data_IF_773351204829
#
_entry.id   IF_773351204829
#
_cell.length_a   1.000
_cell.length_b   1.000
_cell.length_c   1.000
_cell.angle_alpha   90.00
_cell.angle_beta   90.00
_cell.angle_gamma   90.00
#
_symmetry.space_group_name_H-M   'P 1'
#
loop_
_entity.id
_entity.type
_entity.pdbx_description
1 polymer ?
#
# COMPACT_ATOMS: atom_id res chain seq x y z
N UNK A 1 3.38 -13.65 3.93
CA UNK A 1 2.57 -13.41 3.11
C UNK A 1 1.95 -14.47 2.08
N UNK A 2 1.07 -14.76 2.18
CA UNK A 2 0.72 -15.62 1.58
C UNK A 2 0.27 -15.04 -0.10
N UNK A 3 -0.11 -15.80 -1.27
CA UNK A 3 -0.23 -14.92 -2.52
C UNK A 3 -1.99 -15.38 -2.15
N UNK A 4 -2.22 -14.74 -3.45
CA UNK A 4 -4.04 -14.68 -3.49
C UNK A 4 -4.95 -13.74 -4.52
N UNK A 5 -6.08 -13.63 -4.21
CA UNK A 5 -6.90 -13.39 -4.88
C UNK A 5 -7.55 -11.54 -4.23
N UNK A 6 -7.28 -10.20 -4.21
CA UNK A 6 -8.18 -9.49 -3.75
C UNK A 6 -9.36 -9.32 -3.67
N UNK A 7 -9.95 -9.83 -2.78
CA UNK A 7 -11.75 -10.06 -2.22
C UNK A 7 -12.40 -8.59 -2.30
N UNK A 8 -11.75 -7.68 -1.13
CA UNK A 8 -12.32 -6.34 -1.29
C UNK A 8 -11.11 -5.34 -0.72
N UNK A 9 -10.94 -4.33 -1.13
CA UNK A 9 -10.41 -3.06 -0.74
C UNK A 9 -11.35 -2.02 -0.44
N UNK A 10 -10.93 -2.09 1.03
CA UNK A 10 -11.40 -0.34 1.92
C UNK A 10 -10.10 0.91 1.64
N UNK A 11 -10.65 2.04 1.77
CA UNK A 11 -9.42 3.07 2.39
C UNK A 11 -8.79 2.74 3.69
N UNK A 12 -9.65 1.63 4.55
CA UNK A 12 -9.25 1.44 6.20
C UNK A 12 -8.73 -0.46 6.10
N UNK A 13 -8.72 -1.24 5.31
CA UNK A 13 -8.21 -2.72 5.05
C UNK A 13 -8.58 -3.17 3.61
N UNK A 14 -8.06 -4.39 3.75
CA UNK A 14 -7.99 -4.58 2.02
C UNK A 14 -8.07 -6.04 2.87
N UNK A 15 -9.07 -6.80 1.89
CA UNK A 15 -9.60 -8.77 2.59
C UNK A 15 -8.58 -9.18 0.92
N UNK A 16 -7.82 -10.43 1.53
CA UNK A 16 -7.23 -11.03 0.31
C UNK A 16 -7.95 -12.28 0.43
N UNK A 17 -8.27 -13.16 -0.39
CA UNK A 17 -8.29 -14.54 -0.51
C UNK A 17 -7.09 -15.18 -0.84
N UNK A 18 -6.54 -16.14 0.11
CA UNK A 18 -5.59 -16.95 -0.22
C UNK A 18 -5.98 -18.00 -1.26
N UNK A 19 -5.08 -18.36 -1.99
CA UNK A 19 -5.35 -19.35 -2.79
C UNK A 19 -5.26 -20.66 -2.33
N UNK A 20 -5.99 -21.61 -2.87
CA UNK A 20 -6.18 -23.15 -2.23
C UNK A 20 -5.12 -23.95 -1.81
N UNK A 21 -4.33 -23.80 -2.78
CA UNK A 21 -2.70 -24.27 -2.95
C UNK A 21 -1.92 -23.71 -1.16
N UNK A 22 -2.43 -22.83 -1.09
CA UNK A 22 -1.05 -22.37 0.19
C UNK A 22 -2.29 -22.11 1.41
N UNK A 23 -3.46 -22.63 1.33
CA UNK A 23 -4.21 -22.48 2.54
C UNK A 23 -4.57 -24.27 3.72
N UNK A 24 -3.89 -23.71 4.50
CA UNK A 24 -3.08 -24.60 5.68
C UNK A 24 -4.85 -25.33 6.02
N UNK A 25 -5.26 -26.31 6.43
CA UNK A 25 -6.05 -27.75 6.59
C UNK A 25 -6.53 -27.06 7.94
N UNK A 26 -7.32 -26.17 7.90
CA UNK A 26 -8.15 -25.60 8.76
C UNK A 26 -8.62 -24.07 9.13
N UNK A 27 -7.77 -23.27 8.31
CA UNK A 27 -7.25 -22.03 8.02
C UNK A 27 -8.73 -21.85 7.13
N UNK A 28 -9.19 -20.21 7.36
CA UNK A 28 -10.45 -19.55 6.76
C UNK A 28 -10.15 -19.13 5.45
N UNK A 29 -8.80 -19.51 5.36
CA UNK A 29 -8.58 -19.18 3.48
C UNK A 29 -8.48 -17.75 3.33
N UNK A 30 -8.64 -16.38 4.14
CA UNK A 30 -9.35 -15.45 3.96
C UNK A 30 -7.86 -14.24 5.39
N UNK A 31 -7.37 -13.34 4.53
CA UNK A 31 -6.09 -12.81 4.85
C UNK A 31 -6.70 -11.51 5.30
N UNK A 32 -6.67 -10.39 6.18
CA UNK A 32 -7.28 -8.93 6.15
C UNK A 32 -6.15 -8.50 6.71
N UNK A 33 -5.78 -7.25 5.86
CA UNK A 33 -5.08 -6.53 6.24
C UNK A 33 -5.41 -4.97 6.64
N UNK A 34 -5.42 -4.75 8.13
CA UNK A 34 -5.93 -2.86 8.60
C UNK A 34 -4.85 -2.29 8.13
N UNK A 35 -5.33 -1.22 7.30
CA UNK A 35 -4.17 0.22 7.12
C UNK A 35 -4.19 1.44 8.39
N UNK A 36 -3.02 1.70 8.38
CA UNK A 36 -2.85 2.93 9.33
C UNK A 36 -3.70 4.21 8.46
N UNK A 37 -4.43 4.76 9.03
CA UNK A 37 -5.19 6.07 8.90
C UNK A 37 -4.88 7.08 9.69
N UNK A 38 -4.37 8.25 9.44
CA UNK A 38 -3.69 9.97 10.03
C UNK A 38 -3.11 9.39 12.02
N UNK A 39 -2.20 8.61 11.71
CA UNK A 39 -1.51 8.20 12.85
C UNK A 39 -0.52 9.39 13.03
N UNK A 40 -0.69 10.19 13.86
CA UNK A 40 0.96 10.89 14.04
C UNK A 40 2.10 10.33 14.33
N UNK A 41 3.10 10.39 13.46
CA UNK A 41 5.10 9.72 13.54
C UNK A 41 5.40 10.49 14.78
N UNK A 42 6.44 10.24 15.16
CA UNK A 42 7.30 10.47 16.21
C UNK A 42 7.80 12.38 15.84
N UNK A 43 7.75 12.03 14.91
CA UNK A 43 8.56 13.45 13.82
C UNK A 43 7.64 14.63 13.41
N UNK A 44 6.03 13.99 14.20
CA UNK A 44 5.24 15.29 13.80
C UNK A 44 4.71 14.94 12.31
N UNK A 45 5.01 14.23 11.89
CA UNK A 45 4.76 14.09 10.06
C UNK A 45 3.01 13.14 10.62
N UNK A 46 2.54 12.86 9.37
CA UNK A 46 1.17 12.47 9.14
C UNK A 46 1.14 11.10 8.56
N UNK A 47 1.26 9.49 9.38
CA UNK A 47 1.64 8.47 9.06
C UNK A 47 -0.35 8.35 7.98
N UNK A 48 -0.30 8.04 6.76
CA UNK A 48 -1.40 7.54 5.78
C UNK A 48 -1.48 6.37 4.97
N UNK A 49 -2.08 5.01 5.27
CA UNK A 49 -1.28 3.98 4.14
C UNK A 49 -2.72 4.53 3.36
N UNK A 50 -2.29 4.12 1.69
CA UNK A 50 -3.27 3.54 0.94
C UNK A 50 -3.16 2.83 -0.26
N UNK A 51 -4.05 2.24 0.05
CA UNK A 51 -4.30 0.75 -1.05
C UNK A 51 -3.85 1.16 -2.20
N UNK A 52 -3.33 0.27 -2.78
CA UNK A 52 -2.42 -0.09 -4.08
C UNK A 52 -3.34 -0.78 -5.09
N UNK A 53 -3.64 -1.88 -4.43
CA UNK A 53 -4.15 -2.90 -4.78
C UNK A 53 -5.75 -2.93 -5.44
N UNK A 54 -6.80 -3.11 -6.56
CA UNK A 54 -7.54 -3.25 -6.85
C UNK A 54 -8.56 -4.47 -6.42
N UNK A 55 -9.85 -4.42 -6.20
CA UNK A 55 -10.45 -5.71 -6.54
C UNK A 55 -10.50 -6.76 -7.19
N UNK A 56 -10.47 -7.87 -7.41
CA UNK A 56 -10.24 -8.80 -8.57
C UNK A 56 -8.72 -8.78 -9.08
N UNK A 57 -7.65 -8.23 -8.54
CA UNK A 57 -5.89 -8.80 -8.21
C UNK A 57 -5.40 -9.39 -7.60
N UNK A 58 -4.53 -10.15 -8.69
CA UNK A 58 -3.79 -11.63 -8.60
C UNK A 58 -2.90 -10.96 -7.74
N UNK A 59 -2.30 -11.44 -6.57
CA UNK A 59 -0.76 -10.86 -5.93
C UNK A 59 -0.33 -12.36 -5.55
N UNK A 60 1.53 -12.01 -5.71
CA UNK A 60 2.07 -12.81 -4.99
C UNK A 60 2.82 -12.66 -3.67
N UNK A 61 2.90 -13.81 -2.78
CA UNK A 61 3.73 -13.81 -1.67
C UNK A 61 4.68 -12.60 -1.59
N UNK A 62 4.64 -11.39 -1.05
CA UNK A 62 5.56 -10.38 -0.90
C UNK A 62 5.30 -9.09 -1.89
N UNK A 63 3.78 -9.37 -2.55
CA UNK A 63 3.54 -7.86 -3.19
C UNK A 63 3.17 -7.20 -2.62
N UNK A 64 3.31 -5.45 -2.73
CA UNK A 64 2.81 -4.30 -1.89
C UNK A 64 1.39 -4.21 -1.91
N UNK A 65 0.79 -4.22 -1.44
CA UNK A 65 -1.00 -4.13 -1.15
C UNK A 65 -1.09 -2.92 -0.58
N UNK A 66 -0.43 -2.05 0.42
CA UNK A 66 -0.82 -0.30 0.16
C UNK A 66 0.61 0.01 0.30
N UNK A 67 0.64 1.20 0.15
CA UNK A 67 1.89 2.44 0.25
C UNK A 67 1.55 3.28 1.74
N UNK A 68 2.86 3.60 2.14
CA UNK A 68 2.84 4.70 3.19
C UNK A 68 3.17 5.83 3.06
N UNK A 69 3.61 6.81 4.43
CA UNK A 69 3.68 8.15 3.85
C UNK A 69 5.37 7.90 2.91
N UNK A 70 5.44 8.62 1.88
CA UNK A 70 6.59 8.50 1.17
C UNK A 70 6.87 7.09 0.60
N UNK A 71 5.85 6.66 0.45
CA UNK A 71 6.16 5.46 -0.31
C UNK A 71 5.13 5.33 -1.84
N UNK A 72 6.00 5.50 -3.05
CA UNK A 72 4.74 5.47 -4.54
C UNK A 72 5.45 4.11 -4.86
N UNK A 73 4.27 3.80 -5.15
CA UNK A 73 4.32 2.39 -6.20
C UNK A 73 5.51 0.99 -5.70
N UNK A 74 5.98 1.50 -4.12
CA UNK A 74 6.70 0.65 -3.17
C UNK A 74 8.26 1.03 -3.32
N UNK A 75 8.33 2.25 -4.13
CA UNK A 75 9.79 2.82 -4.13
C UNK A 75 9.40 4.34 -3.16
N UNK A 76 10.76 4.24 -2.76
CA UNK A 76 11.30 5.67 -1.99
C UNK A 76 11.08 7.13 -2.45
N UNK A 77 9.68 7.48 -2.04
CA UNK A 77 10.12 8.62 -2.85
C UNK A 77 9.94 10.04 -1.78
N UNK A 78 11.10 10.25 -1.70
CA UNK A 78 11.30 11.38 -0.71
C UNK A 78 11.70 12.80 -0.85
N UNK A 79 11.30 13.22 -2.31
CA UNK A 79 10.60 14.25 -2.91
C UNK A 79 10.12 14.35 -4.82
N UNK A 80 9.39 15.66 -5.43
CA UNK A 80 9.13 15.78 -6.43
C UNK A 80 10.00 16.30 -7.09
N UNK A 81 9.49 15.78 -8.40
CA UNK A 81 10.78 16.42 -9.58
C UNK A 81 9.71 17.83 -9.87
N UNK A 82 10.60 18.73 -9.70
CA UNK A 82 9.89 20.21 -10.52
C UNK A 82 10.37 20.61 -11.58
N UNK A 83 9.49 21.40 -12.28
CA UNK A 83 10.37 21.92 -13.73
C UNK A 83 10.75 23.19 -13.09
N UNK A 84 12.54 23.19 -13.40
CA UNK A 84 12.96 24.14 -13.03
C UNK A 84 13.49 25.06 -14.11
N UNK A 85 13.09 26.28 -14.22
CA UNK A 85 13.76 27.55 -15.20
C UNK A 85 15.22 28.20 -14.86
N UNK A 86 16.30 27.77 -15.12
CA UNK A 86 17.05 28.66 -14.70
C UNK A 86 17.33 30.01 -15.49
N UNK A 87 16.43 31.01 -14.88
CA UNK A 87 16.53 32.68 -15.27
C UNK A 87 16.53 33.25 -14.51
N UNK A 88 16.70 34.64 -14.71
CA UNK A 88 16.75 35.77 -13.54
C UNK A 88 15.12 35.95 -13.49
N UNK A 89 14.96 35.82 -12.27
CA UNK A 89 12.86 36.35 -12.21
C UNK A 89 12.90 37.87 -11.32
N UNK A 90 13.27 38.79 -11.37
CA UNK A 90 12.76 39.98 -10.20
C UNK A 90 13.63 39.84 -8.67
N UNK A 91 15.38 39.52 -8.89
CA UNK A 91 15.89 39.68 -7.74
C UNK A 91 15.08 39.86 -6.39
#
# INVERSE_FOLDING_TARGET
SRGGVVNAVDASRIVVKVSDKEVEPGDAGVDIYNLIKYTRSNQNTTINQRPLVSVGDEIAAGDVLADGPSTDLGELALGRNILVAFMPWNG
#
